data_IF_692921941837
#
_entry.id   IF_692921941837
#
_cell.length_a   1.000
_cell.length_b   1.000
_cell.length_c   1.000
_cell.angle_alpha   90.00
_cell.angle_beta   90.00
_cell.angle_gamma   90.00
#
_symmetry.space_group_name_H-M   'P 1'
#
loop_
_entity.id
_entity.type
_entity.pdbx_description
1 polymer ?
#
# COMPACT_ATOMS: atom_id res chain seq x y z
N UNK A 1 -0.39 -0.61 20.28
CA UNK A 1 -1.82 0.15 20.53
C UNK A 1 -3.09 -0.77 20.71
N UNK A 2 -3.74 -0.27 21.95
CA UNK A 2 -4.75 -0.89 22.18
C UNK A 2 -6.18 -0.42 21.60
N UNK A 3 -6.39 -0.46 20.82
CA UNK A 3 -7.91 -0.07 19.92
C UNK A 3 -8.86 -0.25 21.44
N UNK A 4 -9.73 1.23 21.55
CA UNK A 4 -10.69 1.07 22.60
C UNK A 4 -11.87 0.06 21.91
N UNK A 5 -12.35 -0.68 21.82
CA UNK A 5 -13.72 -1.58 21.31
C UNK A 5 -14.47 -0.99 21.17
N UNK A 6 -14.69 0.36 21.76
CA UNK A 6 -16.09 1.30 21.95
C UNK A 6 -16.00 2.46 20.76
N UNK A 7 -14.62 2.68 20.46
CA UNK A 7 -14.61 3.84 18.83
C UNK A 7 -15.35 3.63 18.14
N UNK A 8 -16.14 3.30 17.34
CA UNK A 8 -16.86 3.08 15.91
C UNK A 8 -15.43 4.05 15.18
N UNK A 9 -14.64 3.22 14.51
CA UNK A 9 -14.09 3.79 13.23
C UNK A 9 -14.41 4.50 12.10
N UNK A 10 -14.61 5.56 12.66
CA UNK A 10 -15.01 6.70 11.71
C UNK A 10 -13.81 7.37 10.41
N UNK A 11 -14.70 8.01 9.68
CA UNK A 11 -13.47 9.22 8.92
C UNK A 11 -12.91 10.00 9.53
N UNK A 12 -13.81 10.66 10.90
CA UNK A 12 -13.31 11.56 11.42
C UNK A 12 -12.28 11.16 12.26
N UNK A 13 -12.60 9.76 12.84
CA UNK A 13 -12.03 8.87 13.45
C UNK A 13 -10.48 9.03 13.60
N UNK A 14 -10.09 8.20 12.02
CA UNK A 14 -9.15 7.51 11.41
C UNK A 14 -8.63 9.01 11.29
N UNK A 15 -8.92 10.60 10.69
CA UNK A 15 -7.52 11.39 10.67
C UNK A 15 -7.36 11.75 11.88
N UNK A 16 -7.92 11.88 13.27
CA UNK A 16 -7.55 12.20 14.42
C UNK A 16 -6.64 11.27 15.04
N UNK A 17 -6.95 9.93 14.38
CA UNK A 17 -5.69 9.22 14.81
C UNK A 17 -4.06 8.92 14.19
N UNK A 18 -4.42 9.34 13.09
CA UNK A 18 -3.17 9.87 12.23
C UNK A 18 -2.47 10.88 13.42
N UNK A 19 -3.18 12.02 13.64
CA UNK A 19 -2.55 13.26 14.14
C UNK A 19 -1.99 12.76 15.59
N UNK A 20 -2.66 11.74 16.13
CA UNK A 20 -2.13 11.24 17.80
C UNK A 20 -1.13 10.68 17.50
N UNK A 21 -1.18 10.14 16.30
CA UNK A 21 0.36 9.12 15.75
C UNK A 21 1.31 9.98 15.89
N UNK A 22 1.27 11.34 15.03
CA UNK A 22 2.07 12.21 14.80
C UNK A 22 2.67 13.10 16.27
N UNK A 23 1.82 13.08 17.33
CA UNK A 23 2.14 13.25 18.47
C UNK A 23 3.18 12.36 19.43
N UNK A 24 2.55 11.26 18.86
CA UNK A 24 3.38 10.32 19.97
C UNK A 24 4.77 9.77 19.27
N UNK A 25 5.41 11.20 17.93
CA UNK A 25 6.46 11.03 17.75
C UNK A 25 6.71 9.52 16.23
N UNK A 26 5.68 9.08 15.89
CA UNK A 26 5.65 8.19 14.52
C UNK A 26 6.32 8.74 13.38
N UNK A 27 7.06 8.01 13.12
CA UNK A 27 7.93 8.22 11.85
C UNK A 27 7.59 8.08 10.59
N UNK A 28 6.91 6.67 10.61
CA UNK A 28 6.08 6.53 9.15
C UNK A 28 4.59 5.87 9.74
N UNK A 29 3.90 6.07 9.19
CA UNK A 29 2.36 5.28 9.06
C UNK A 29 2.54 4.15 8.08
N UNK A 30 2.52 2.51 8.32
CA UNK A 30 2.34 1.47 7.26
C UNK A 30 0.18 1.37 7.47
N UNK A 31 0.52 1.07 5.80
CA UNK A 31 -0.68 0.80 5.84
C UNK A 31 -0.84 -0.26 5.51
N UNK A 32 -1.57 -1.52 6.12
CA UNK A 32 -1.77 -2.97 5.64
C UNK A 32 -3.04 -2.99 4.61
N UNK A 33 -2.91 -4.43 4.00
CA UNK A 33 -3.85 -4.79 3.19
C UNK A 33 -4.84 -4.90 3.86
N UNK A 34 -5.96 -3.98 3.97
CA UNK A 34 -7.03 -3.90 4.43
C UNK A 34 -8.46 -3.54 3.69
N UNK A 35 -8.86 -3.58 3.62
CA UNK A 35 -10.40 -3.32 2.70
C UNK A 35 -10.84 -1.86 2.74
N UNK A 36 -11.10 -1.93 4.37
CA UNK A 36 -11.42 -0.29 5.40
C UNK A 36 -10.57 0.59 4.93
N UNK A 37 -9.34 0.42 5.35
CA UNK A 37 -8.20 1.42 5.10
C UNK A 37 -8.30 2.04 3.54
N UNK A 38 -8.28 0.53 2.53
CA UNK A 38 -8.40 1.09 1.17
C UNK A 38 -9.24 2.20 1.05
N UNK A 39 -10.75 2.18 1.89
CA UNK A 39 -11.50 2.94 1.36
C UNK A 39 -11.51 4.15 1.46
N UNK A 40 -10.94 4.69 2.75
CA UNK A 40 -10.56 6.01 3.39
C UNK A 40 -9.05 6.43 3.15
N UNK A 41 -8.15 5.88 2.72
CA UNK A 41 -6.85 5.94 2.46
C UNK A 41 -7.22 7.02 1.30
N UNK A 42 -7.85 7.01 0.29
CA UNK A 42 -7.31 8.14 -0.98
C UNK A 42 -8.09 9.84 -0.01
N UNK A 43 -9.35 9.83 0.27
CA UNK A 43 -9.93 10.67 0.80
C UNK A 43 -9.78 11.81 2.58
N UNK A 44 -9.30 10.59 3.10
CA UNK A 44 -9.31 10.64 4.68
C UNK A 44 -8.05 10.20 5.12
N UNK A 45 -7.34 9.10 4.99
CA UNK A 45 -5.75 8.92 6.23
C UNK A 45 -4.42 9.49 4.93
N UNK A 46 -4.69 9.85 3.74
CA UNK A 46 -3.47 9.91 3.52
C UNK A 46 -2.73 11.52 3.40
N UNK A 47 -4.40 12.39 3.19
CA UNK A 47 -4.33 13.59 3.53
C UNK A 47 -4.21 14.19 4.70
N UNK A 48 -4.64 13.51 5.76
CA UNK A 48 -4.46 13.52 7.51
C UNK A 48 -2.67 13.32 7.20
N UNK A 49 -2.37 12.42 7.08
CA UNK A 49 -0.91 12.15 7.08
C UNK A 49 0.07 12.71 6.26
N UNK A 50 -0.15 13.31 5.49
CA UNK A 50 0.26 14.85 4.25
C UNK A 50 0.41 16.26 5.48
N UNK A 51 -0.77 16.16 5.66
CA UNK A 51 -1.04 17.32 6.73
C UNK A 51 -0.08 17.24 8.04
N UNK A 52 0.11 16.47 8.55
CA UNK A 52 1.07 16.44 9.73
C UNK A 52 2.39 15.96 9.38
N UNK A 53 2.93 16.09 8.36
CA UNK A 53 3.91 15.56 7.57
C UNK A 53 4.44 13.98 8.20
N UNK A 54 3.83 13.32 8.10
CA UNK A 54 3.91 11.64 8.35
C UNK A 54 3.93 10.97 7.36
N UNK A 55 4.97 10.72 6.67
CA UNK A 55 5.76 9.45 5.51
C UNK A 55 4.51 8.20 5.80
N UNK A 56 3.81 7.39 4.46
CA UNK A 56 2.94 6.42 4.61
C UNK A 56 3.83 5.64 3.57
N UNK A 57 3.50 4.30 3.99
CA UNK A 57 4.03 3.23 3.21
C UNK A 57 3.37 2.41 3.27
N UNK A 58 2.62 1.76 2.49
CA UNK A 58 1.59 1.33 1.21
C UNK A 58 2.26 -0.19 1.04
N UNK A 59 1.01 -1.63 1.12
CA UNK A 59 1.80 -2.83 1.05
C UNK A 59 0.99 -3.44 -0.21
N UNK A 60 -0.12 -2.16 -0.90
CA UNK A 60 -1.01 -3.08 -2.19
C UNK A 60 -1.07 -1.69 -2.87
N UNK A 61 -1.48 -2.26 -4.10
CA UNK A 61 -1.17 -1.13 -5.48
C UNK A 61 -2.75 -0.24 -5.22
N UNK A 62 -3.27 -0.36 -4.65
CA UNK A 62 -4.57 0.37 -4.27
C UNK A 62 -3.92 1.51 -3.12
N UNK A 63 -3.53 1.18 -2.14
CA UNK A 63 -2.90 1.90 -1.42
C UNK A 63 -2.22 3.36 -2.22
N UNK A 64 -0.98 2.66 -3.23
CA UNK A 64 -0.55 3.57 -3.53
C UNK A 64 -0.87 4.57 -4.35
N UNK A 65 -1.91 3.78 -5.49
CA UNK A 65 -2.85 5.00 -6.50
C UNK A 65 -3.52 5.96 -5.44
N UNK A 66 -3.53 5.42 -4.37
CA UNK A 66 -4.80 6.36 -3.09
C UNK A 66 -3.55 7.90 -2.83
N UNK A 67 -2.34 7.25 -3.47
CA UNK A 67 -1.42 8.92 -2.57
C UNK A 67 -0.31 8.34 -1.98
N UNK A 68 -0.33 7.56 -1.29
CA UNK A 68 0.82 6.62 -0.19
C UNK A 68 2.26 7.21 -1.19
N UNK A 69 3.42 7.70 -0.06
CA UNK A 69 4.73 7.90 -0.63
C UNK A 69 5.51 6.54 -1.02
N UNK A 70 5.42 5.63 -0.52
CA UNK A 70 5.95 4.38 -0.64
C UNK A 70 4.92 2.98 -0.82
N UNK A 71 5.78 1.92 -1.01
CA UNK A 71 5.49 0.69 -0.69
C UNK A 71 6.28 -0.14 -1.22
N UNK A 72 5.69 -1.28 -1.38
CA UNK A 72 6.40 -2.85 -1.79
C UNK A 72 5.02 -3.13 -2.01
N UNK A 73 4.81 -3.75 -3.18
CA UNK A 73 3.40 -4.37 -3.60
C UNK A 73 3.97 -5.18 -4.46
N UNK A 74 2.47 -6.44 -4.87
CA UNK A 74 2.32 -7.66 -5.20
C UNK A 74 1.87 -6.63 -6.82
N UNK A 75 1.72 -6.78 -7.67
CA UNK A 75 0.53 -6.53 -9.19
C UNK A 75 -0.31 -7.75 -9.08
N UNK A 76 -1.70 -7.06 -8.73
CA UNK A 76 -2.42 -8.01 -8.91
C UNK A 76 -2.86 -9.13 -9.77
N UNK A 77 -2.41 -7.96 -11.00
CA UNK A 77 -2.36 -9.00 -12.26
C UNK A 77 -1.36 -10.21 -12.55
N UNK A 78 -0.44 -9.81 -11.58
CA UNK A 78 1.15 -11.16 -11.63
C UNK A 78 0.09 -12.13 -10.75
N UNK A 79 -0.03 -11.76 -9.75
CA UNK A 79 -0.77 -12.66 -8.77
C UNK A 79 -2.03 -13.63 -9.62
N UNK A 80 -2.41 -12.86 -10.37
CA UNK A 80 -3.40 -13.56 -11.50
C UNK A 80 -2.88 -14.46 -12.14
N UNK A 81 -1.88 -14.15 -12.62
CA UNK A 81 -1.17 -15.13 -14.00
C UNK A 81 -0.52 -15.83 -13.31
N UNK A 82 -0.24 -15.85 -11.90
CA UNK A 82 0.62 -16.89 -10.93
C UNK A 82 -0.92 -17.98 -10.49
N UNK A 83 -1.80 -17.69 -10.46
CA UNK A 83 -2.97 -18.19 -9.77
C UNK A 83 -3.63 -19.37 -11.18
N UNK A 84 -3.89 -18.64 -12.65
CA UNK A 84 -4.02 -19.38 -13.48
C UNK A 84 -2.84 -20.37 -13.76
N UNK A 85 -1.84 -20.03 -13.94
CA UNK A 85 -1.06 -21.21 -13.78
C UNK A 85 -1.13 -22.53 -12.48
N UNK A 86 -1.45 -22.13 -11.88
CA UNK A 86 -1.47 -23.14 -10.70
C UNK A 86 -2.77 -23.88 -10.92
N UNK A 87 -3.80 -23.09 -11.58
CA UNK A 87 -5.46 -23.79 -11.86
C UNK A 87 -4.88 -24.61 -13.21
N UNK A 88 -3.94 -24.04 -14.60
CA UNK A 88 -3.62 -24.90 -15.39
C UNK A 88 -3.02 -26.04 -15.42
N UNK A 89 -2.32 -26.12 -14.16
CA UNK A 89 -1.79 -27.46 -13.65
C UNK A 89 -2.59 -28.58 -13.11
N UNK A 90 -3.61 -27.97 -12.53
CA UNK A 90 -4.56 -28.98 -11.92
C UNK A 90 -5.58 -29.54 -13.08
N UNK A 91 -5.81 -28.79 -14.22
CA UNK A 91 -6.97 -29.07 -14.88
C UNK A 91 -6.76 -29.49 -16.40
N UNK A 92 -5.44 -29.48 -16.91
CA UNK A 92 -4.71 -29.27 -17.93
C UNK A 92 -3.32 -30.71 -17.33
N UNK A 93 -2.75 -30.41 -16.11
CA UNK A 93 -1.88 -30.92 -16.21
C UNK A 93 -1.87 -32.61 -15.52
N UNK A 94 -3.27 -32.64 -14.97
CA UNK A 94 -3.88 -33.82 -14.48
C UNK A 94 -3.20 -33.74 -12.98
N UNK A 95 -2.83 -32.71 -12.30
CA UNK A 95 -1.80 -32.96 -10.67
C UNK A 95 -3.09 -32.56 -10.12
N UNK A 96 -3.24 -33.72 -8.89
CA UNK A 96 -3.91 -34.14 -7.87
C UNK A 96 -3.96 -32.76 -7.39
N UNK A 97 -4.65 -31.76 -6.60
CA UNK A 97 -5.02 -30.17 -6.03
C UNK A 97 -4.71 -30.18 -4.75
N UNK A 98 -4.31 -31.56 -4.40
CA UNK A 98 -3.70 -31.71 -2.91
C UNK A 98 -1.91 -31.81 -2.66
N UNK A 99 -1.84 -32.10 -3.95
CA UNK A 99 -0.16 -32.07 -4.16
C UNK A 99 0.59 -30.48 -4.68
N UNK A 100 -0.19 -29.91 -5.11
CA UNK A 100 -0.40 -28.65 -5.49
C UNK A 100 0.41 -27.54 -4.42
N UNK A 101 1.82 -27.09 -3.85
CA UNK A 101 2.35 -26.37 -2.80
C UNK A 101 0.96 -25.14 -3.13
N UNK A 102 1.14 -24.68 -1.71
CA UNK A 102 0.45 -23.31 -1.37
C UNK A 102 1.72 -22.59 -1.29
N UNK A 103 1.73 -21.40 -1.89
CA UNK A 103 2.95 -20.79 -2.24
C UNK A 103 2.46 -19.05 -2.58
N UNK A 104 3.16 -18.38 -2.25
CA UNK A 104 2.88 -16.79 -2.32
C UNK A 104 3.83 -16.33 -3.66
N UNK A 105 3.70 -15.62 -4.05
CA UNK A 105 4.09 -14.63 -5.33
C UNK A 105 5.22 -13.88 -5.04
N UNK A 106 6.32 -14.64 -5.04
CA UNK A 106 7.57 -13.95 -4.70
C UNK A 106 8.34 -12.45 -5.63
N UNK A 107 7.31 -12.42 -6.08
CA UNK A 107 7.35 -10.85 -6.98
C UNK A 107 7.45 -9.76 -6.57
N UNK A 108 7.88 -8.63 -5.87
CA UNK A 108 7.72 -7.30 -5.47
C UNK A 108 7.69 -6.44 -6.38
N UNK A 109 7.15 -5.07 -6.24
CA UNK A 109 7.75 -3.61 -6.81
C UNK A 109 8.33 -2.87 -5.67
N UNK A 110 9.28 -2.49 -5.55
CA UNK A 110 9.23 -0.84 -4.61
C UNK A 110 8.87 0.02 -5.55
N UNK A 111 7.99 0.75 -5.12
CA UNK A 111 7.55 1.97 -5.62
C UNK A 111 7.63 3.31 -4.70
N UNK A 112 7.67 4.30 -5.85
CA UNK A 112 7.92 5.64 -4.80
C UNK A 112 7.21 6.93 -5.64
N UNK A 113 6.20 7.85 -5.11
CA UNK A 113 5.70 8.76 -5.68
C UNK A 113 6.73 9.76 -5.20
N UNK A 114 7.15 10.79 -6.68
CA UNK A 114 8.19 11.80 -6.59
C UNK A 114 7.83 12.35 -5.51
N UNK A 115 6.27 13.38 -6.39
CA UNK A 115 5.38 14.53 -6.10
C UNK A 115 5.20 14.21 -4.04
N UNK A 116 5.30 13.77 -4.32
CA UNK A 116 4.47 13.28 -2.42
C UNK A 116 6.30 13.51 -1.49
N UNK A 117 7.31 12.93 -1.78
CA UNK A 117 8.36 13.25 -1.45
C UNK A 117 8.99 14.61 -1.28
N UNK A 118 8.70 14.85 -2.42
CA UNK A 118 8.90 16.10 -2.06
C UNK A 118 7.98 16.88 -1.36
N UNK A 119 7.13 17.04 -1.61
CA UNK A 119 6.06 18.11 -0.44
C UNK A 119 6.42 17.72 1.23
N UNK A 120 6.82 16.16 1.36
CA UNK A 120 7.18 16.30 2.71
C UNK A 120 8.32 16.51 2.72
N UNK A 121 9.54 17.04 2.04
CA UNK A 121 10.90 17.12 2.19
C UNK A 121 11.71 16.08 2.18
N UNK A 122 11.69 14.87 1.65
CA UNK A 122 11.93 13.36 1.93
C UNK A 122 12.04 12.66 1.06
N UNK A 123 13.71 13.37 0.36
CA UNK A 123 14.46 13.28 -0.89
C UNK A 123 14.52 11.31 -0.69
N UNK A 124 13.97 10.52 -2.15
CA UNK A 124 14.29 9.48 -1.85
C UNK A 124 16.24 8.90 -2.16
N UNK A 125 16.73 7.86 -1.39
CA UNK A 125 18.15 8.20 -1.25
C UNK A 125 18.09 7.72 -2.95
N UNK A 126 19.73 7.78 -3.76
CA UNK A 126 19.76 7.67 -5.03
C UNK A 126 19.39 6.44 -5.28
N UNK A 127 20.39 5.49 -4.77
CA UNK A 127 20.17 4.24 -5.08
C UNK A 127 19.16 3.22 -5.10
N UNK A 128 18.26 3.84 -4.48
CA UNK A 128 16.76 3.56 -4.38
C UNK A 128 16.05 3.84 -6.11
N UNK A 129 16.74 4.87 -7.21
CA UNK A 129 16.12 5.08 -8.50
C UNK A 129 16.57 3.93 -9.05
N UNK A 130 17.71 2.76 -8.73
CA UNK A 130 17.80 1.73 -9.51
C UNK A 130 16.81 0.58 -9.73
N UNK A 131 15.87 0.47 -8.93
CA UNK A 131 15.29 -0.55 -8.73
C UNK A 131 13.51 -0.24 -8.08
N UNK A 132 13.62 1.09 -7.70
CA UNK A 132 12.31 1.53 -7.46
C UNK A 132 11.44 2.19 -9.06
N UNK A 133 10.15 1.55 -8.82
CA UNK A 133 9.28 1.83 -9.97
C UNK A 133 8.85 3.58 -9.41
N UNK A 134 8.70 4.87 -10.23
CA UNK A 134 8.90 5.89 -10.20
C UNK A 134 7.07 5.93 -10.46
N UNK A 135 6.40 6.33 -9.57
CA UNK A 135 5.32 7.18 -10.10
C UNK A 135 5.09 8.32 -10.05
N UNK A 136 4.67 8.41 -11.34
CA UNK A 136 4.43 10.07 -11.50
C UNK A 136 3.05 10.64 -11.59
N UNK A 137 2.53 11.49 -10.59
CA UNK A 137 0.73 11.84 -10.82
C UNK A 137 0.47 11.65 -12.09
N UNK A 138 -0.52 10.98 -12.14
CA UNK A 138 -1.81 11.15 -13.29
C UNK A 138 -1.63 12.51 -13.33
N UNK A 139 -1.94 13.46 -14.69
CA UNK A 139 -2.17 14.33 -14.80
C UNK A 139 -4.01 14.39 -14.07
N UNK A 140 -4.26 15.28 -13.73
CA UNK A 140 -5.61 15.23 -13.00
C UNK A 140 -6.58 15.05 -14.24
N UNK A 141 -7.42 14.59 -14.54
CA UNK A 141 -8.19 14.52 -15.84
C UNK A 141 -8.92 15.64 -15.38
N UNK A 142 -9.31 16.81 -16.47
CA UNK A 142 -9.94 17.84 -15.84
C UNK A 142 -11.24 17.61 -16.75
#
# INVERSE_FOLDING_TARGET
FRLDAARKVTAEGAADLVRELKEAKAQWLYLPPDSFLGTLAQDVIIPAAMEVGLPTFASTEQLMQAGALSGLVSRYHSVGQFTAHKVEQILLGKVAAETVPIETLKRFSYQIRISVAEKLKLPPPLPMFNYAEILNDAPIAQ
#
